data_IF_094565287784
#
_entry.id   IF_094565287784
#
_cell.length_a   1.000
_cell.length_b   1.000
_cell.length_c   1.000
_cell.angle_alpha   90.00
_cell.angle_beta   90.00
_cell.angle_gamma   90.00
#
_symmetry.space_group_name_H-M   'P 1'
#
loop_
_entity.id
_entity.type
_entity.pdbx_description
1 polymer ?
#
# COMPACT_ATOMS: atom_id res chain seq x y z
N UNK A 1 0.81 -19.43 7.82
CA UNK A 1 0.16 -19.47 8.18
C UNK A 1 -0.50 -20.15 7.77
N UNK A 2 -1.59 -21.35 7.91
CA UNK A 2 -2.73 -22.25 7.00
C UNK A 2 -3.99 -21.36 7.44
N UNK A 3 -4.68 -21.45 6.67
CA UNK A 3 -6.61 -21.19 6.76
C UNK A 3 -6.48 -22.30 7.14
N UNK A 4 -7.69 -21.97 8.15
CA UNK A 4 -8.78 -23.05 8.96
C UNK A 4 -9.52 -23.90 7.63
N UNK A 5 -9.70 -25.08 7.69
CA UNK A 5 -10.49 -25.95 6.64
C UNK A 5 -11.90 -25.11 6.69
N UNK A 6 -12.47 -25.25 5.70
CA UNK A 6 -13.91 -24.37 5.56
C UNK A 6 -13.72 -22.65 4.98
N UNK A 7 -12.86 -22.21 6.02
CA UNK A 7 -12.81 -20.75 5.64
C UNK A 7 -12.42 -20.35 4.20
N UNK A 8 -13.30 -19.86 3.49
CA UNK A 8 -13.42 -19.22 2.22
C UNK A 8 -13.06 -17.56 2.55
N UNK A 9 -12.29 -17.20 1.92
CA UNK A 9 -11.81 -15.57 2.02
C UNK A 9 -11.54 -15.39 0.36
N UNK A 10 -11.58 -13.92 -0.06
CA UNK A 10 -11.50 -13.54 -1.37
C UNK A 10 -10.03 -13.08 -1.64
N UNK A 11 -9.46 -12.82 -2.91
CA UNK A 11 -8.11 -12.64 -3.56
C UNK A 11 -8.27 -11.26 -3.20
N UNK A 12 -7.10 -10.87 -2.57
CA UNK A 12 -6.70 -9.29 -2.70
C UNK A 12 -6.96 -8.25 -3.81
N UNK A 13 -8.05 -7.23 -3.69
CA UNK A 13 -8.22 -6.68 -4.59
C UNK A 13 -7.52 -5.31 -4.52
N UNK A 14 -6.49 -5.25 -5.46
CA UNK A 14 -5.33 -4.34 -5.70
C UNK A 14 -5.80 -2.91 -5.68
N UNK A 15 -6.81 -2.58 -6.77
CA UNK A 15 -6.94 -1.65 -7.44
C UNK A 15 -8.55 -0.87 -7.32
N UNK A 16 -9.12 -2.10 -6.76
CA UNK A 16 -10.86 -2.19 -7.01
C UNK A 16 -11.21 -1.02 -6.10
N UNK A 17 -10.36 -0.41 -4.84
CA UNK A 17 -11.16 0.93 -4.13
C UNK A 17 -10.47 1.88 -5.10
N UNK A 18 -9.64 2.05 -5.76
CA UNK A 18 -8.14 3.08 -6.31
C UNK A 18 -9.41 3.47 -7.99
N UNK A 19 -9.91 2.27 -8.07
CA UNK A 19 -10.52 2.55 -9.56
C UNK A 19 -12.15 3.42 -9.38
N UNK A 20 -12.84 2.85 -8.37
CA UNK A 20 -13.59 3.57 -7.73
C UNK A 20 -13.77 5.24 -7.10
N UNK A 21 -12.86 5.46 -6.80
CA UNK A 21 -12.09 6.81 -6.16
C UNK A 21 -11.75 7.78 -7.19
N UNK A 22 -10.97 6.97 -8.79
CA UNK A 22 -11.05 7.88 -9.75
C UNK A 22 -11.97 8.45 -10.43
N UNK A 23 -13.08 7.13 -10.99
CA UNK A 23 -14.39 7.12 -11.26
C UNK A 23 -15.58 8.59 -10.34
N UNK A 24 -15.08 8.85 -9.08
CA UNK A 24 -15.82 9.64 -8.32
C UNK A 24 -15.08 11.21 -8.04
N UNK A 25 -13.95 11.08 -8.23
CA UNK A 25 -13.32 12.09 -8.13
C UNK A 25 -13.36 13.34 -8.50
N UNK A 26 -13.17 14.34 -7.63
CA UNK A 26 -13.48 15.55 -7.71
C UNK A 26 -12.72 17.10 -7.05
N UNK A 27 -12.57 17.99 -7.73
CA UNK A 27 -11.55 18.46 -7.62
C UNK A 27 -9.86 18.31 -7.95
N UNK A 28 -9.98 17.57 -8.64
CA UNK A 28 -8.55 17.53 -9.34
C UNK A 28 -8.74 17.64 -10.62
N UNK A 29 -7.53 18.09 -11.60
CA UNK A 29 -7.47 18.22 -12.57
C UNK A 29 -7.60 17.12 -14.12
N UNK A 30 -8.42 17.45 -15.10
CA UNK A 30 -8.43 16.24 -15.84
C UNK A 30 -7.06 15.41 -16.67
N UNK A 31 -6.14 16.26 -16.65
CA UNK A 31 -4.76 15.81 -17.07
C UNK A 31 -4.16 15.05 -15.45
N UNK A 32 -4.58 15.44 -14.70
CA UNK A 32 -4.02 14.52 -13.48
C UNK A 32 -4.76 13.38 -13.28
N UNK A 33 -6.45 13.23 -13.72
CA UNK A 33 -6.95 12.19 -13.72
C UNK A 33 -6.56 11.24 -14.91
N UNK A 34 -6.55 11.63 -16.11
CA UNK A 34 -5.83 10.80 -17.33
C UNK A 34 -4.86 10.28 -16.77
N UNK A 35 -3.77 10.99 -16.66
CA UNK A 35 -2.30 10.64 -15.85
C UNK A 35 -2.46 8.88 -14.69
N UNK A 36 -3.52 9.04 -13.93
CA UNK A 36 -4.03 8.26 -12.71
C UNK A 36 -4.29 7.22 -13.34
N UNK A 37 -5.27 7.32 -14.51
CA UNK A 37 -5.84 6.09 -14.94
C UNK A 37 -4.84 5.38 -15.60
N UNK A 38 -4.22 5.91 -16.99
CA UNK A 38 -3.13 5.55 -17.36
C UNK A 38 -2.14 5.03 -16.61
N UNK A 39 -1.67 5.52 -15.43
CA UNK A 39 -0.94 4.72 -14.63
C UNK A 39 -1.20 3.43 -14.10
N UNK A 40 -3.09 3.68 -13.27
CA UNK A 40 -3.94 2.53 -13.00
C UNK A 40 -3.63 1.20 -14.01
N UNK A 41 -3.52 1.74 -15.00
CA UNK A 41 -3.39 0.36 -16.13
C UNK A 41 -1.85 0.05 -16.17
N UNK A 42 -1.20 0.76 -16.46
CA UNK A 42 0.54 0.30 -16.13
C UNK A 42 0.47 -0.28 -15.19
N UNK A 43 0.11 -0.43 -13.89
CA UNK A 43 0.64 -1.15 -12.78
C UNK A 43 -0.20 -2.51 -12.83
N UNK A 44 -1.20 -2.43 -13.36
CA UNK A 44 -2.44 -3.82 -13.28
C UNK A 44 -1.57 -4.59 -14.49
N UNK A 45 -0.98 -3.72 -15.62
CA UNK A 45 -0.06 -5.16 -16.35
C UNK A 45 1.19 -5.48 -15.76
N UNK A 46 1.89 -4.24 -14.96
CA UNK A 46 2.88 -4.96 -14.10
C UNK A 46 2.66 -5.88 -12.95
N UNK A 47 1.59 -5.85 -12.16
CA UNK A 47 1.56 -6.97 -11.63
C UNK A 47 0.44 -8.25 -11.91
N UNK A 48 0.41 -8.52 -13.10
CA UNK A 48 -0.01 -9.32 -13.57
C UNK A 48 1.06 -10.27 -14.11
N UNK A 49 2.26 -9.47 -14.89
CA UNK A 49 3.64 -9.67 -14.87
C UNK A 49 4.35 -10.78 -13.36
N UNK A 50 3.69 -10.14 -12.80
CA UNK A 50 4.65 -10.42 -11.31
C UNK A 50 4.42 -11.99 -10.78
N UNK A 51 5.61 -12.31 -10.42
CA UNK A 51 5.97 -13.72 -9.83
C UNK A 51 5.85 -13.41 -8.63
N UNK A 52 5.04 -13.98 -7.62
CA UNK A 52 5.02 -14.16 -5.89
C UNK A 52 6.17 -14.99 -5.52
N UNK A 53 6.76 -14.48 -4.71
CA UNK A 53 7.60 -15.71 -3.83
C UNK A 53 7.09 -16.71 -3.25
N UNK A 54 6.40 -16.53 -2.26
CA UNK A 54 5.82 -17.00 -0.67
C UNK A 54 4.27 -17.45 -1.32
N UNK A 55 3.93 -19.04 -1.13
CA UNK A 55 2.65 -19.25 -0.93
C UNK A 55 1.78 -18.32 -0.48
N UNK A 56 0.22 -18.75 -0.80
CA UNK A 56 -1.14 -18.14 -0.69
C UNK A 56 -1.26 -18.34 0.83
N UNK A 57 -1.55 -17.12 1.88
CA UNK A 57 -1.72 -17.49 3.18
C UNK A 57 -2.33 -16.31 3.59
N UNK A 58 -3.05 -16.42 5.18
CA UNK A 58 -3.54 -15.06 5.15
C UNK A 58 -3.32 -13.87 5.08
N UNK A 59 -3.60 -12.87 4.66
CA UNK A 59 -3.06 -11.52 4.32
C UNK A 59 -4.36 -10.33 4.95
N UNK A 60 -3.57 -9.63 5.39
CA UNK A 60 -4.36 -8.69 6.14
C UNK A 60 -5.28 -7.16 5.23
N UNK A 61 -4.35 -7.39 4.34
CA UNK A 61 -4.48 -6.31 3.05
C UNK A 61 -4.36 -5.09 3.45
N UNK A 62 -4.06 -3.96 4.72
CA UNK A 62 -3.69 -3.42 4.78
C UNK A 62 -2.99 -3.06 6.56
N UNK A 63 -1.69 -3.73 6.36
CA UNK A 63 -1.14 -4.16 7.63
C UNK A 63 -0.03 -3.10 8.55
N UNK A 64 -0.73 -2.04 8.13
CA UNK A 64 0.27 -0.50 8.56
C UNK A 64 0.32 -0.60 10.89
N UNK A 65 0.81 -0.39 11.04
CA UNK A 65 0.88 0.05 12.90
C UNK A 65 -0.17 1.04 13.40
N UNK A 66 -0.78 1.59 12.68
CA UNK A 66 -2.05 2.32 13.53
C UNK A 66 -3.51 1.00 13.39
N UNK A 67 -3.06 -0.09 13.14
CA UNK A 67 -4.11 -1.41 13.22
C UNK A 67 -3.11 -2.56 13.64
N UNK A 68 -2.13 -2.27 15.03
CA UNK A 68 -1.98 -2.80 16.14
C UNK A 68 -2.44 -1.70 17.30
N UNK A 69 -2.98 -3.10 17.98
CA UNK A 69 -3.17 -2.19 19.07
C UNK A 69 -2.91 -3.29 20.78
N UNK A 70 -2.12 -2.95 21.69
CA UNK A 70 -1.18 -3.42 22.37
C UNK A 70 -2.37 -3.39 24.04
N UNK A 71 -2.78 -4.49 24.42
CA UNK A 71 -3.22 -4.29 25.45
C UNK A 71 -2.51 -4.16 26.21
N UNK A 72 -3.22 -3.76 27.79
CA UNK A 72 -2.43 -3.85 29.47
C UNK A 72 -1.20 -4.99 29.43
N UNK A 73 -1.51 -6.05 29.16
CA UNK A 73 -0.67 -7.37 29.18
C UNK A 73 0.48 -7.41 28.32
N UNK A 74 0.40 -6.52 26.99
CA UNK A 74 1.40 -6.33 26.48
C UNK A 74 0.95 -7.72 25.28
N UNK A 75 0.00 -7.91 24.85
CA UNK A 75 -0.78 -8.77 23.81
C UNK A 75 -0.72 -7.73 22.32
N UNK A 76 -0.48 -7.73 21.19
CA UNK A 76 -0.59 -7.03 20.30
C UNK A 76 -1.73 -7.91 19.36
N UNK A 77 -2.70 -7.18 19.66
CA UNK A 77 -4.28 -7.00 18.65
C UNK A 77 -4.00 -6.67 16.82
N UNK A 78 -4.39 -7.77 16.36
CA UNK A 78 -4.86 -6.76 14.70
C UNK A 78 -6.23 -6.25 14.62
N UNK A 79 -6.61 -5.24 14.17
CA UNK A 79 -8.21 -4.57 14.05
C UNK A 79 -8.24 -4.39 12.38
N UNK A 80 -9.55 -3.86 12.14
CA UNK A 80 -9.58 -3.27 10.84
C UNK A 80 -9.19 -4.54 9.59
N UNK A 81 -10.01 -5.91 9.93
CA UNK A 81 -10.08 -6.77 9.37
C UNK A 81 -10.73 -6.55 7.83
N UNK A 82 -11.64 -5.05 7.36
CA UNK A 82 -12.50 -5.26 6.09
C UNK A 82 -11.57 -5.84 4.92
N UNK A 83 -10.51 -5.92 4.64
CA UNK A 83 -9.71 -6.48 3.23
C UNK A 83 -8.50 -8.11 3.55
N UNK A 84 -9.17 -8.11 5.17
CA UNK A 84 -8.94 -9.42 5.20
C UNK A 84 -9.35 -10.56 4.43
N UNK A 85 -8.00 -11.45 3.62
CA UNK A 85 -8.20 -12.01 2.39
C UNK A 85 -6.99 -13.35 2.56
N UNK A 86 -6.79 -13.66 1.12
CA UNK A 86 -6.06 -14.99 1.13
C UNK A 86 -5.38 -14.50 0.22
N UNK A 87 -4.07 -14.10 -0.03
CA UNK A 87 -3.19 -13.77 -1.02
C UNK A 87 -1.43 -14.08 -0.66
N UNK A 88 -0.71 -13.75 -1.77
CA UNK A 88 0.48 -13.50 -1.22
C UNK A 88 1.18 -12.28 0.01
N UNK A 89 1.77 -13.07 1.31
CA UNK A 89 2.05 -12.29 2.09
C UNK A 89 2.41 -11.43 1.98
N UNK A 90 3.48 -10.89 0.99
CA UNK A 90 4.19 -10.07 0.17
C UNK A 90 3.26 -8.86 -0.19
N UNK A 91 2.21 -8.84 -0.06
CA UNK A 91 1.54 -7.83 0.23
C UNK A 91 1.24 -6.83 1.22
N UNK A 92 1.25 -7.51 2.73
CA UNK A 92 1.54 -6.81 3.75
C UNK A 92 2.88 -6.39 4.22
N UNK A 93 4.01 -6.98 3.69
CA UNK A 93 5.50 -7.40 4.12
C UNK A 93 6.02 -6.07 3.39
N UNK A 94 5.26 -5.21 1.81
CA UNK A 94 5.87 -4.30 1.20
C UNK A 94 5.35 -2.95 1.68
N UNK A 95 4.01 -2.97 2.94
CA UNK A 95 3.80 -1.93 3.77
C UNK A 95 5.21 -1.20 4.54
N UNK A 96 5.36 -1.70 5.51
CA UNK A 96 6.50 -1.63 6.62
C UNK A 96 7.82 -1.56 5.48
N UNK A 97 8.48 -2.00 4.31
CA UNK A 97 9.40 -2.42 3.62
C UNK A 97 8.66 -0.48 2.86
N UNK A 98 8.00 -0.44 2.39
CA UNK A 98 7.71 0.92 1.69
C UNK A 98 8.03 1.97 2.46
N UNK A 99 7.26 2.25 3.36
CA UNK A 99 7.58 3.13 4.84
C UNK A 99 8.86 3.49 5.43
N UNK A 100 9.72 2.48 5.11
CA UNK A 100 11.19 2.89 5.18
C UNK A 100 11.77 2.94 4.45
N UNK A 101 11.94 2.66 3.11
CA UNK A 101 12.74 2.70 1.92
C UNK A 101 12.35 3.95 1.04
N UNK A 102 11.00 4.51 0.98
CA UNK A 102 10.13 5.34 0.00
C UNK A 102 9.83 6.68 0.46
N UNK A 103 9.58 6.52 2.21
CA UNK A 103 9.02 7.43 2.77
C UNK A 103 9.92 7.39 3.92
N UNK A 104 10.92 6.69 5.08
CA UNK A 104 11.42 6.99 6.00
C UNK A 104 10.87 7.50 6.79
N UNK A 105 9.47 7.05 7.39
CA UNK A 105 8.49 7.18 8.16
C UNK A 105 9.20 5.96 9.74
N UNK A 106 9.41 4.32 9.11
CA UNK A 106 10.18 3.77 9.63
C UNK A 106 11.99 3.89 10.40
N UNK A 107 12.37 3.87 11.27
CA UNK A 107 13.60 3.56 11.37
C UNK A 107 14.49 2.43 10.81
N UNK A 108 15.89 2.62 10.32
CA UNK A 108 17.01 1.89 10.16
C UNK A 108 16.42 0.26 11.30
N UNK A 109 16.52 0.70 12.33
CA UNK A 109 16.95 -0.05 13.92
C UNK A 109 15.11 -1.19 13.61
N UNK A 110 14.41 -0.20 13.53
CA UNK A 110 12.94 -1.13 13.77
C UNK A 110 12.32 -1.98 12.40
N UNK A 111 12.94 -1.32 11.10
CA UNK A 111 13.32 -2.02 9.98
C UNK A 111 13.75 -3.27 9.64
N UNK A 112 14.97 -3.19 10.41
CA UNK A 112 16.03 -4.37 10.66
C UNK A 112 15.13 -5.60 11.82
N UNK A 113 14.83 -4.66 12.75
CA UNK A 113 13.80 -5.86 14.13
C UNK A 113 12.86 -6.74 12.96
N UNK A 114 12.53 -5.64 11.95
CA UNK A 114 11.03 -6.28 11.29
C UNK A 114 11.64 -7.87 10.21
N UNK A 115 13.12 -7.35 9.58
CA UNK A 115 13.43 -8.13 8.75
C UNK A 115 13.79 -9.39 9.49
N UNK A 116 14.62 -9.26 10.81
CA UNK A 116 14.93 -10.31 11.53
C UNK A 116 13.91 -11.06 12.14
N UNK A 117 12.51 -10.94 12.52
CA UNK A 117 11.18 -11.17 12.84
C UNK A 117 10.82 -11.85 11.67
N UNK A 118 10.64 -11.75 10.03
CA UNK A 118 10.32 -12.19 9.45
C UNK A 118 11.13 -13.11 8.26
N UNK A 119 12.39 -12.96 8.93
CA UNK A 119 13.05 -14.21 8.05
C UNK A 119 14.18 -13.42 6.64
N UNK A 120 13.59 -12.27 6.36
CA UNK A 120 13.66 -11.61 5.25
C UNK A 120 13.47 -10.21 4.69
N UNK A 121 14.41 -9.64 3.95
CA UNK A 121 14.18 -8.33 2.87
C UNK A 121 13.58 -8.45 1.91
N UNK A 122 11.83 -7.57 2.13
CA UNK A 122 11.40 -7.51 1.17
C UNK A 122 11.76 -6.77 -0.15
N UNK A 123 12.67 -6.11 0.09
CA UNK A 123 13.85 -5.38 -1.08
C UNK A 123 14.20 -5.84 -2.15
N UNK A 124 15.15 -7.02 -1.20
CA UNK A 124 15.63 -8.11 -2.18
C UNK A 124 14.82 -8.89 -3.20
N UNK A 125 13.33 -8.51 -3.18
CA UNK A 125 12.66 -9.31 -3.62
C UNK A 125 12.51 -8.22 -5.21
N UNK A 126 12.48 -9.28 -6.69
CA UNK A 126 11.97 -7.84 -7.62
C UNK A 126 10.88 -6.82 -7.94
N UNK A 127 10.09 -8.02 -7.28
CA UNK A 127 8.80 -7.44 -7.34
C UNK A 127 8.25 -6.28 -6.06
N UNK A 128 9.32 -5.94 -5.55
CA UNK A 128 9.04 -5.33 -4.31
C UNK A 128 8.55 -3.77 -5.18
N UNK A 129 9.60 -3.50 -6.06
CA UNK A 129 9.58 -2.17 -6.97
C UNK A 129 8.03 -1.63 -7.37
N UNK A 130 7.19 -2.90 -7.79
CA UNK A 130 6.09 -3.06 -8.42
C UNK A 130 4.87 -3.06 -7.28
N UNK A 131 5.35 -3.36 -6.16
CA UNK A 131 3.89 -4.02 -4.73
C UNK A 131 4.31 -1.96 -4.48
N UNK A 132 5.24 -1.52 -4.33
CA UNK A 132 5.26 -0.27 -3.84
C UNK A 132 4.94 0.93 -4.73
N UNK A 133 5.37 0.69 -6.09
CA UNK A 133 4.46 1.78 -7.16
C UNK A 133 2.85 1.76 -7.02
N UNK A 134 2.46 0.44 -6.23
CA UNK A 134 0.95 0.14 -6.06
C UNK A 134 0.68 1.10 -5.02
N UNK A 135 1.57 0.85 -3.94
CA UNK A 135 0.97 1.48 -2.89
C UNK A 135 0.77 2.64 -2.83
N UNK A 136 2.08 3.61 -3.53
CA UNK A 136 1.81 5.06 -3.15
C UNK A 136 0.61 5.33 -4.65
N UNK A 137 0.32 4.56 -5.28
CA UNK A 137 -0.93 4.75 -6.31
C UNK A 137 -2.18 4.96 -4.95
N UNK A 138 -2.35 3.86 -4.24
CA UNK A 138 -3.25 2.99 -3.41
C UNK A 138 -3.58 4.82 -2.79
N UNK A 139 -2.33 4.46 -1.59
CA UNK A 139 -2.34 5.81 -1.06
C UNK A 139 -2.80 7.53 -1.45
N UNK A 140 -2.27 7.58 -3.13
CA UNK A 140 -2.70 8.77 -3.74
C UNK A 140 -3.90 8.76 -3.89
N UNK A 141 -4.79 7.77 -4.63
CA UNK A 141 -5.79 7.73 -4.97
C UNK A 141 -6.70 7.83 -3.67
N UNK A 142 -6.36 7.33 -2.63
CA UNK A 142 -7.23 7.34 -0.92
C UNK A 142 -7.10 8.76 -0.88
N UNK A 143 -6.10 9.41 -0.81
CA UNK A 143 -6.16 10.89 -0.10
C UNK A 143 -6.77 11.84 -1.22
N UNK A 144 -6.69 11.81 -2.46
CA UNK A 144 -7.52 12.40 -3.45
C UNK A 144 -8.98 12.19 -2.76
N UNK A 145 -9.72 11.41 -2.57
CA UNK A 145 -11.14 11.74 -2.12
C UNK A 145 -11.65 12.92 -1.35
N UNK A 146 -10.61 12.95 -0.33
CA UNK A 146 -10.30 14.42 0.49
C UNK A 146 -10.06 15.40 -0.07
N UNK A 147 -9.30 15.91 -1.09
CA UNK A 147 -8.69 17.00 -1.53
C UNK A 147 -10.45 18.38 -1.36
N UNK A 148 -11.09 18.04 -0.82
CA UNK A 148 -12.18 19.26 -0.92
C UNK A 148 -12.41 19.28 0.99
N UNK A 149 -11.31 18.83 1.60
CA UNK A 149 -11.63 19.12 2.76
C UNK A 149 -10.53 20.37 2.74
N UNK A 150 -9.45 20.39 2.17
CA UNK A 150 -8.38 22.33 2.49
C UNK A 150 -7.36 22.00 1.65
N UNK A 151 -7.25 23.40 1.58
CA UNK A 151 -6.12 23.62 0.86
C UNK A 151 -4.36 22.90 0.69
N UNK A 152 -4.37 22.18 2.02
CA UNK A 152 -3.30 21.42 2.71
C UNK A 152 -3.59 20.05 2.02
N UNK A 153 -4.42 19.38 2.11
CA UNK A 153 -4.72 18.11 1.59
C UNK A 153 -4.30 18.45 -0.05
N UNK A 154 -5.32 19.45 -0.66
CA UNK A 154 -5.16 19.42 -2.16
C UNK A 154 -3.89 19.58 -2.77
N UNK A 155 -2.83 20.45 -1.85
CA UNK A 155 -1.20 20.64 -1.83
C UNK A 155 -0.40 19.03 -2.16
N UNK A 156 -0.84 18.36 -0.87
CA UNK A 156 -0.33 16.88 -0.56
C UNK A 156 -0.59 16.14 -1.96
N UNK A 157 -1.72 16.67 -1.90
CA UNK A 157 -2.64 15.28 -3.59
C UNK A 157 -1.68 15.76 -4.93
N UNK A 158 -1.39 16.91 -4.92
CA UNK A 158 -0.70 17.48 -5.99
C UNK A 158 0.83 17.19 -5.87
N UNK A 159 1.32 17.23 -4.73
CA UNK A 159 2.97 16.87 -4.72
C UNK A 159 3.04 14.92 -4.97
N UNK A 160 1.81 14.28 -4.53
CA UNK A 160 2.38 13.08 -4.80
C UNK A 160 1.96 12.73 -6.11
N UNK A 161 0.67 13.05 -7.02
CA UNK A 161 0.41 12.98 -8.32
C UNK A 161 1.82 12.82 -9.44
N UNK A 162 2.26 14.78 -8.96
CA UNK A 162 3.25 14.96 -9.30
C UNK A 162 4.19 14.22 -9.29
N UNK A 163 4.99 13.43 -8.21
CA UNK A 163 6.04 12.61 -7.88
C UNK A 163 5.73 11.27 -8.72
N UNK A 164 4.55 10.86 -8.66
CA UNK A 164 3.63 9.45 -9.02
C UNK A 164 4.47 9.57 -10.95
N UNK A 165 4.47 10.73 -11.17
CA UNK A 165 4.89 10.92 -12.72
C UNK A 165 6.97 10.07 -13.25
N UNK A 166 7.25 10.01 -11.87
CA UNK A 166 9.00 10.03 -11.53
C UNK A 166 8.96 8.55 -11.00
N UNK A 167 9.10 7.19 -10.88
CA UNK A 167 9.69 6.24 -10.16
C UNK A 167 10.67 6.77 -9.40
N UNK A 168 11.48 7.01 -9.66
CA UNK A 168 12.77 7.90 -9.36
C UNK A 168 12.52 9.00 -8.34
N UNK A 169 11.76 9.64 -8.78
CA UNK A 169 11.52 11.41 -7.63
C UNK A 169 11.09 10.51 -6.12
N UNK A 170 11.75 11.43 -5.09
CA UNK A 170 11.33 11.15 -3.65
C UNK A 170 10.46 11.23 -3.56
N UNK A 171 9.82 10.45 -2.34
CA UNK A 171 8.55 10.39 -1.85
C UNK A 171 8.22 11.46 -0.46
N UNK A 172 8.37 12.56 -0.51
CA UNK A 172 8.66 13.91 0.39
C UNK A 172 6.95 14.17 1.14
N UNK A 173 6.60 12.97 1.01
CA UNK A 173 5.11 13.06 1.92
C UNK A 173 4.78 13.46 3.07
N UNK A 174 3.77 13.71 3.76
CA UNK A 174 3.47 14.29 4.90
C UNK A 174 2.38 12.63 5.04
N UNK A 175 2.37 11.91 6.46
CA UNK A 175 1.61 11.44 6.89
C UNK A 175 0.15 11.96 6.80
N UNK A 176 -0.79 11.16 6.38
CA UNK A 176 -2.39 11.73 6.48
C UNK A 176 -3.28 10.86 7.34
#
# INVERSE_FOLDING_TARGET
LALPEGLELPRYSAFGLSDLRLERATGVSEDDLEFLRKRGEELKDRLAELQFGLPLGPVHGDAHTDNLIVDKTGVVHLIDLENFCVDHPEWDLEVAAHEYHRLGWVTEEQYADFVRAYGRDLREWPGFATLCAIQEFKMTTWLMQNVSEGEDVAQEVGRRIASLRDDAAPRNWLPY
#
